data_IF_701195128119
#
_entry.id   IF_701195128119
#
_cell.length_a   1.000
_cell.length_b   1.000
_cell.length_c   1.000
_cell.angle_alpha   90.00
_cell.angle_beta   90.00
_cell.angle_gamma   90.00
#
_symmetry.space_group_name_H-M   'P 1'
#
loop_
_entity.id
_entity.type
_entity.pdbx_description
1 polymer ?
#
# COMPACT_ATOMS: atom_id res chain seq x y z
N UNK A 1 -1.80 2.14 -17.11
CA UNK A 1 -2.76 3.10 -16.99
C UNK A 1 -4.06 1.38 -16.30
N UNK A 2 -4.07 0.67 -17.24
CA UNK A 2 -5.16 -0.20 -16.77
C UNK A 2 -4.57 -1.62 -14.98
N UNK A 3 -3.76 -1.67 -15.66
CA UNK A 3 -2.49 -2.28 -14.46
C UNK A 3 -3.01 -1.76 -13.14
N UNK A 4 -2.68 -0.34 -13.58
CA UNK A 4 -2.75 0.58 -12.26
C UNK A 4 -4.16 0.87 -11.46
N UNK A 5 -4.98 0.88 -12.72
CA UNK A 5 -6.85 0.95 -12.16
C UNK A 5 -6.94 -0.51 -11.20
N UNK A 6 -6.85 -1.65 -11.44
CA UNK A 6 -6.96 -2.93 -11.33
C UNK A 6 -6.50 -2.94 -9.95
N UNK A 7 -5.05 -2.64 -9.50
CA UNK A 7 -4.27 -2.60 -8.43
C UNK A 7 -5.30 -1.52 -7.70
N UNK A 8 -5.55 -0.45 -7.79
CA UNK A 8 -5.89 0.66 -6.56
C UNK A 8 -7.47 0.30 -6.14
N UNK A 9 -8.26 -0.58 -7.23
CA UNK A 9 -9.62 -1.22 -6.79
C UNK A 9 -9.51 -2.77 -6.26
N UNK A 10 -8.64 -3.42 -6.18
CA UNK A 10 -8.14 -4.09 -5.41
C UNK A 10 -7.78 -4.07 -3.88
N UNK A 11 -6.59 -3.16 -3.96
CA UNK A 11 -6.20 -2.75 -2.68
C UNK A 11 -7.64 -1.50 -1.41
N UNK A 12 -7.70 -0.92 -2.46
CA UNK A 12 -9.33 0.05 -2.48
C UNK A 12 -10.44 -0.90 -1.30
N UNK A 13 -10.65 -2.37 -2.33
CA UNK A 13 -11.59 -3.23 -1.81
C UNK A 13 -11.04 -4.02 -0.38
N UNK A 14 -9.77 -4.35 -0.18
CA UNK A 14 -9.21 -5.03 0.63
C UNK A 14 -8.91 -3.83 1.99
N UNK A 15 -8.65 -2.64 1.75
CA UNK A 15 -8.77 -1.45 2.70
C UNK A 15 -10.12 -1.58 3.46
N UNK A 16 -11.28 -1.43 2.69
CA UNK A 16 -12.54 -1.26 3.00
C UNK A 16 -13.26 -2.42 3.68
N UNK A 17 -13.35 -3.50 3.33
CA UNK A 17 -13.04 -5.05 3.72
C UNK A 17 -12.35 -5.72 4.94
N UNK A 18 -11.39 -4.69 5.51
CA UNK A 18 -10.60 -5.05 6.73
C UNK A 18 -10.29 -3.96 7.50
N UNK A 19 -10.58 -3.26 7.51
CA UNK A 19 -10.57 -1.41 8.37
C UNK A 19 -10.93 -2.13 9.53
N UNK A 20 -11.81 -2.93 10.22
CA UNK A 20 -11.92 -3.07 11.36
C UNK A 20 -10.86 -4.37 12.28
N UNK A 21 -10.54 -4.60 11.50
CA UNK A 21 -9.59 -5.97 11.88
C UNK A 21 -8.58 -5.88 13.10
N UNK A 22 -8.40 -6.52 13.88
CA UNK A 22 -6.76 -6.36 15.01
C UNK A 22 -5.69 -6.16 14.25
N UNK A 23 -5.77 -6.32 12.49
CA UNK A 23 -4.18 -6.44 11.99
C UNK A 23 -4.37 -5.81 11.03
N UNK A 24 -5.06 -4.48 10.85
CA UNK A 24 -5.41 -3.70 9.87
C UNK A 24 -3.96 -3.44 8.92
N UNK A 25 -2.89 -3.26 9.04
CA UNK A 25 -1.43 -2.99 8.62
C UNK A 25 -1.34 -4.33 8.20
N UNK A 26 -1.06 -5.18 8.58
CA UNK A 26 -1.03 -6.59 7.66
C UNK A 26 -2.01 -7.20 6.37
N UNK A 27 -2.83 -6.70 7.06
CA UNK A 27 -4.36 -6.78 5.72
C UNK A 27 -4.23 -5.85 4.98
N UNK A 28 -3.96 -4.95 5.08
CA UNK A 28 -3.52 -3.98 3.79
C UNK A 28 -2.18 -3.99 3.46
N UNK A 29 -1.39 -4.70 3.80
CA UNK A 29 0.20 -5.33 3.46
C UNK A 29 0.19 -6.37 2.59
N UNK A 30 -0.09 -7.45 3.04
CA UNK A 30 -0.76 -8.96 1.94
C UNK A 30 -1.46 -8.81 0.70
N UNK A 31 -2.15 -7.98 0.12
CA UNK A 31 -2.41 -7.77 -1.24
C UNK A 31 -1.49 -7.19 -2.28
N UNK A 32 -0.56 -6.19 -1.14
CA UNK A 32 0.17 -5.71 -1.80
C UNK A 32 1.36 -5.81 -2.31
N UNK A 33 1.69 -7.18 -0.99
CA UNK A 33 2.86 -8.01 -0.70
C UNK A 33 2.76 -8.95 -1.89
N UNK A 34 1.65 -9.34 -2.08
CA UNK A 34 1.26 -9.99 -3.33
C UNK A 34 1.25 -9.58 -4.54
N UNK A 35 0.95 -8.51 -4.77
CA UNK A 35 1.29 -7.61 -6.34
C UNK A 35 2.70 -7.41 -6.08
N UNK A 36 3.23 -7.40 -4.82
CA UNK A 36 5.04 -7.14 -5.60
C UNK A 36 5.86 -8.51 -5.73
N UNK A 37 5.37 -9.74 -5.09
CA UNK A 37 5.64 -11.13 -5.65
C UNK A 37 5.22 -11.46 -7.08
N UNK A 38 4.31 -11.01 -7.64
CA UNK A 38 3.45 -11.22 -8.75
C UNK A 38 4.71 -11.03 -10.28
N UNK A 39 5.60 -9.82 -9.98
CA UNK A 39 6.82 -9.32 -10.71
C UNK A 39 7.50 -10.41 -10.86
N UNK A 40 8.14 -10.66 -9.65
CA UNK A 40 9.21 -12.00 -9.66
C UNK A 40 8.72 -13.34 -10.72
N UNK A 41 7.52 -13.75 -10.86
CA UNK A 41 6.93 -14.73 -10.85
C UNK A 41 6.87 -14.47 -12.34
N UNK A 42 6.42 -13.05 -13.14
CA UNK A 42 6.42 -12.86 -14.32
C UNK A 42 7.35 -12.95 -14.97
N UNK A 43 8.48 -12.26 -14.50
CA UNK A 43 10.12 -12.46 -14.52
C UNK A 43 10.44 -13.49 -14.98
N UNK A 44 10.96 -14.44 -14.34
CA UNK A 44 11.15 -16.13 -14.18
C UNK A 44 10.51 -16.45 -14.96
N UNK A 45 8.57 -16.69 -15.23
CA UNK A 45 8.23 -16.77 -16.86
C UNK A 45 8.48 -16.74 -17.94
N UNK A 46 9.12 -15.30 -18.04
CA UNK A 46 9.73 -14.76 -18.91
C UNK A 46 10.60 -15.32 -19.34
N UNK A 47 12.17 -15.22 -18.27
CA UNK A 47 13.33 -16.02 -18.96
C UNK A 47 13.28 -17.73 -19.43
N UNK A 48 12.27 -18.57 -18.51
CA UNK A 48 12.66 -19.88 -18.43
C UNK A 48 11.61 -20.53 -19.27
N UNK A 49 10.74 -20.02 -19.94
CA UNK A 49 9.37 -20.37 -20.55
C UNK A 49 9.44 -20.00 -22.01
N UNK A 50 9.93 -18.48 -22.02
CA UNK A 50 9.39 -17.57 -23.33
C UNK A 50 10.39 -17.15 -23.70
N UNK A 51 11.37 -18.38 -23.88
CA UNK A 51 12.84 -17.66 -24.31
C UNK A 51 13.02 -17.66 -26.00
N UNK A 52 13.74 -17.45 -26.76
CA UNK A 52 13.94 -17.58 -28.39
C UNK A 52 15.03 -18.86 -28.37
N UNK A 53 14.47 -19.90 -29.01
CA UNK A 53 15.39 -21.25 -29.75
C UNK A 53 16.46 -20.45 -30.85
N UNK A 54 17.75 -19.92 -30.64
CA UNK A 54 18.40 -20.10 -31.76
C UNK A 54 18.90 -20.93 -32.73
N UNK A 55 19.14 -21.38 -33.79
CA UNK A 55 19.09 -22.02 -34.91
C UNK A 55 19.91 -23.49 -34.46
N UNK A 56 20.86 -23.39 -33.79
CA UNK A 56 21.56 -24.09 -32.94
C UNK A 56 21.33 -24.82 -31.72
N UNK A 57 20.20 -24.33 -31.08
CA UNK A 57 19.39 -24.90 -29.96
C UNK A 57 19.85 -24.26 -28.70
N UNK A 58 20.44 -23.31 -28.97
CA UNK A 58 21.12 -22.53 -27.67
C UNK A 58 20.15 -21.54 -27.02
N UNK A 59 20.34 -21.29 -25.94
CA UNK A 59 18.89 -20.60 -25.28
C UNK A 59 19.36 -19.12 -25.23
N UNK A 60 18.89 -18.58 -26.27
CA UNK A 60 18.30 -16.66 -27.01
C UNK A 60 17.79 -16.03 -25.99
N UNK A 61 17.80 -14.81 -26.06
CA UNK A 61 16.97 -13.62 -24.74
C UNK A 61 15.35 -14.07 -24.79
N UNK A 62 14.78 -13.61 -24.74
CA UNK A 62 13.37 -13.45 -24.38
C UNK A 62 12.42 -13.30 -25.35
N UNK A 63 11.76 -13.67 -25.57
CA UNK A 63 10.99 -13.42 -26.69
C UNK A 63 9.86 -12.37 -26.73
N UNK A 64 10.03 -11.17 -27.21
CA UNK A 64 9.44 -10.18 -26.85
C UNK A 64 7.43 -10.44 -27.18
N UNK A 65 7.69 -11.00 -28.29
CA UNK A 65 6.13 -11.39 -28.56
C UNK A 65 5.66 -11.85 -27.93
N UNK A 66 6.01 -13.59 -27.47
CA UNK A 66 5.16 -14.09 -26.75
C UNK A 66 5.13 -13.83 -25.25
N UNK A 67 6.31 -13.20 -24.98
CA UNK A 67 6.36 -12.25 -23.58
C UNK A 67 4.65 -11.40 -23.38
N UNK A 68 4.72 -10.75 -24.33
CA UNK A 68 3.95 -9.38 -24.49
C UNK A 68 2.31 -10.66 -25.12
N UNK A 69 2.34 -11.34 -25.31
CA UNK A 69 1.02 -12.48 -24.75
C UNK A 69 1.05 -13.00 -24.26
N UNK A 70 1.52 -13.33 -23.58
CA UNK A 70 1.88 -13.71 -22.15
C UNK A 70 1.30 -13.04 -20.82
N UNK A 71 1.65 -11.33 -21.28
CA UNK A 71 1.02 -10.55 -20.47
C UNK A 71 -0.33 -9.89 -20.83
N UNK A 72 -0.99 -10.30 -21.88
CA UNK A 72 -2.14 -9.38 -22.33
C UNK A 72 -2.79 -11.07 -21.76
N UNK A 73 -2.94 -12.13 -21.60
CA UNK A 73 -3.75 -13.02 -21.87
C UNK A 73 -3.69 -13.10 -20.02
N UNK A 74 -2.59 -12.89 -19.47
CA UNK A 74 -2.42 -12.67 -17.93
C UNK A 74 -3.41 -11.64 -17.23
N UNK A 75 -3.45 -10.18 -17.83
CA UNK A 75 -4.33 -9.03 -17.38
C UNK A 75 -5.61 -9.23 -17.56
N UNK A 76 -5.55 -10.13 -18.63
CA UNK A 76 -7.49 -10.25 -19.07
C UNK A 76 -7.95 -11.38 -17.79
N UNK A 77 -7.35 -12.49 -17.54
CA UNK A 77 -7.79 -13.43 -16.93
C UNK A 77 -7.69 -12.47 -15.07
N UNK A 78 -7.01 -11.96 -14.83
CA UNK A 78 -6.88 -11.32 -13.92
C UNK A 78 -8.22 -10.08 -13.84
N UNK A 79 -8.17 -9.88 -14.84
CA UNK A 79 -9.39 -8.62 -14.95
C UNK A 79 -10.31 -8.93 -14.85
N UNK A 80 -11.02 -10.29 -15.63
CA UNK A 80 -12.25 -11.00 -15.46
C UNK A 80 -12.59 -11.23 -14.30
N UNK A 81 -11.59 -11.93 -13.30
CA UNK A 81 -11.55 -12.52 -11.83
C UNK A 81 -12.01 -11.39 -11.06
N UNK A 82 -11.01 -10.04 -10.99
CA UNK A 82 -11.30 -8.78 -10.42
C UNK A 82 -12.80 -8.31 -10.40
N UNK A 83 -13.40 -8.32 -11.86
CA UNK A 83 -14.62 -8.30 -11.68
C UNK A 83 -15.68 -8.77 -11.19
N UNK A 84 -15.47 -9.91 -10.85
CA UNK A 84 -16.48 -10.85 -10.48
C UNK A 84 -16.17 -11.01 -8.84
N UNK A 85 -15.19 -11.19 -8.47
CA UNK A 85 -14.39 -10.95 -7.03
C UNK A 85 -13.95 -9.61 -5.87
N UNK A 86 -14.05 -8.83 -6.67
CA UNK A 86 -14.31 -7.17 -5.77
C UNK A 86 -15.26 -7.21 -5.52
N UNK A 87 -16.53 -7.94 -4.59
CA UNK A 87 -17.36 -7.57 -3.90
C UNK A 87 -16.66 -7.06 -2.45
N UNK A 88 -17.25 -5.46 -1.90
CA UNK A 88 -16.69 -4.98 -1.17
C UNK A 88 -18.09 -5.91 0.02
N UNK A 89 -18.01 -6.18 1.07
CA UNK A 89 -18.45 -6.73 2.35
C UNK A 89 -19.35 -5.83 3.06
N UNK A 90 -20.62 -6.18 3.45
CA UNK A 90 -21.20 -5.17 4.61
C UNK A 90 -20.68 -3.61 4.27
N UNK A 91 -20.94 -2.93 3.50
CA UNK A 91 -21.01 -1.71 2.90
C UNK A 91 -21.63 -0.82 4.01
N UNK A 92 -23.03 -0.96 4.45
CA UNK A 92 -23.86 -0.51 5.29
C UNK A 92 -23.70 -0.72 6.90
N UNK A 93 -22.79 -1.44 7.30
CA UNK A 93 -22.58 -1.62 8.76
C UNK A 93 -21.35 -1.00 8.71
N UNK A 94 -20.43 -0.78 7.92
CA UNK A 94 -19.23 -0.27 7.55
C UNK A 94 -19.45 1.67 7.77
N UNK A 95 -20.83 2.11 7.13
CA UNK A 95 -20.95 3.53 7.08
C UNK A 95 -21.15 3.87 8.53
N UNK A 96 -22.56 2.66 9.14
CA UNK A 96 -23.46 3.33 10.67
C UNK A 96 -22.26 3.31 11.79
N UNK A 97 -21.91 2.46 11.73
CA UNK A 97 -20.55 2.56 12.60
C UNK A 97 -19.42 3.78 12.50
N UNK A 98 -19.24 4.07 11.87
CA UNK A 98 -18.40 5.20 11.15
C UNK A 98 -19.26 6.69 11.76
N UNK A 99 -20.52 6.71 11.40
CA UNK A 99 -21.82 7.57 11.68
C UNK A 99 -21.69 7.97 13.24
N UNK A 100 -21.60 6.71 13.82
CA UNK A 100 -22.25 6.78 15.32
C UNK A 100 -20.62 7.00 15.54
N UNK A 101 -19.41 6.89 15.71
CA UNK A 101 -18.25 7.13 16.07
C UNK A 101 -17.93 8.71 15.69
N UNK A 102 -18.50 9.45 15.37
CA UNK A 102 -18.40 10.99 14.26
C UNK A 102 -19.60 11.71 15.09
N UNK A 103 -20.94 11.42 15.13
CA UNK A 103 -21.60 11.75 16.53
C UNK A 103 -20.87 11.60 17.97
N UNK A 104 -20.16 11.01 17.85
CA UNK A 104 -19.59 10.63 19.74
C UNK A 104 -18.21 11.94 19.67
N UNK A 105 -17.80 11.77 18.35
CA UNK A 105 -16.81 12.92 18.27
C UNK A 105 -16.64 14.29 18.47
N UNK A 106 -18.14 14.45 18.33
CA UNK A 106 -18.33 16.10 18.84
C UNK A 106 -18.80 17.03 17.58
N UNK A 107 -18.51 16.18 16.61
CA UNK A 107 -18.18 17.07 14.98
C UNK A 107 -19.89 17.61 14.79
N UNK A 108 -20.92 16.74 14.88
CA UNK A 108 -22.31 17.26 15.18
C UNK A 108 -22.09 18.14 16.56
N UNK A 109 -21.36 19.77 16.73
CA UNK A 109 -21.81 20.64 17.53
C UNK A 109 -23.22 21.69 16.74
N UNK A 110 -24.18 21.41 17.80
CA UNK A 110 -25.02 22.33 17.15
C UNK A 110 -24.39 23.68 16.58
N UNK A 111 -24.71 23.73 15.10
CA UNK A 111 -24.27 24.78 13.99
C UNK A 111 -24.27 25.30 13.11
N UNK A 112 -25.25 25.57 12.23
CA UNK A 112 -25.35 26.40 11.09
C UNK A 112 -25.44 25.45 9.85
N UNK A 113 -26.88 24.88 9.52
CA UNK A 113 -27.12 24.09 8.23
C UNK A 113 -28.38 23.98 8.22
N UNK A 114 -29.22 23.69 9.03
CA UNK A 114 -30.22 23.33 9.39
C UNK A 114 -31.45 24.75 9.58
N UNK A 115 -31.64 25.63 8.30
CA UNK A 115 -32.65 26.36 8.18
C UNK A 115 -33.63 26.23 6.94
N UNK A 116 -34.46 25.54 6.87
CA UNK A 116 -35.69 25.74 5.89
C UNK A 116 -35.60 24.54 4.89
N UNK A 117 -36.93 23.60 5.20
CA UNK A 117 -38.27 23.95 4.84
C UNK A 117 -39.07 22.64 5.08
N UNK A 118 -40.23 22.69 6.13
CA UNK A 118 -41.67 22.26 5.98
C UNK A 118 -42.00 21.64 6.61
N UNK A 119 -41.97 21.53 7.81
CA UNK A 119 -43.02 20.56 8.62
C UNK A 119 -44.45 20.85 7.81
N UNK A 120 -44.96 19.72 7.32
CA UNK A 120 -46.07 19.65 6.85
C UNK A 120 -46.44 18.03 6.41
N UNK A 121 -47.43 17.32 7.52
CA UNK A 121 -47.88 16.03 7.15
C UNK A 121 -48.76 16.06 5.43
N UNK A 122 -48.65 14.82 5.11
CA UNK A 122 -49.31 14.23 4.03
C UNK A 122 -48.27 13.41 3.54
N UNK A 123 -48.52 12.21 3.45
CA UNK A 123 -48.60 10.88 2.98
C UNK A 123 -48.16 10.60 1.71
N UNK A 124 -47.34 9.63 1.37
CA UNK A 124 -47.03 9.13 0.23
C UNK A 124 -45.88 7.95 0.60
N UNK A 125 -46.20 6.54 1.35
CA UNK A 125 -45.23 5.32 1.59
C UNK A 125 -44.08 4.74 0.46
N UNK A 126 -44.33 5.62 -0.50
CA UNK A 126 -43.23 4.64 -1.96
C UNK A 126 -42.24 5.57 -2.47
N UNK A 127 -42.12 6.80 -1.34
CA UNK A 127 -40.65 7.62 -2.23
C UNK A 127 -39.46 7.77 -0.85
N UNK A 128 -39.48 6.95 0.64
CA UNK A 128 -38.62 7.17 1.52
C UNK A 128 -37.10 6.34 0.81
N UNK A 129 -37.07 5.30 0.54
CA UNK A 129 -35.58 4.34 0.26
C UNK A 129 -34.61 4.99 -0.78
N UNK A 130 -35.33 6.05 -1.53
CA UNK A 130 -34.40 6.89 -2.81
C UNK A 130 -34.07 8.02 -2.34
N UNK A 131 -34.86 8.42 -0.77
CA UNK A 131 -34.10 9.68 -0.53
C UNK A 131 -33.35 9.58 0.54
N UNK A 132 -33.51 8.45 1.50
CA UNK A 132 -32.43 7.68 2.29
C UNK A 132 -31.11 7.35 1.35
N UNK A 133 -30.79 7.08 0.73
CA UNK A 133 -29.33 6.39 -0.14
C UNK A 133 -28.77 7.63 -0.57
N UNK A 134 -29.22 8.57 -0.96
CA UNK A 134 -28.71 9.83 -1.74
C UNK A 134 -28.75 10.63 -0.83
N UNK A 135 -29.13 10.81 0.26
CA UNK A 135 -28.60 11.48 1.52
C UNK A 135 -27.72 10.74 2.51
N UNK A 136 -27.51 9.66 2.53
CA UNK A 136 -26.24 8.70 2.83
C UNK A 136 -24.67 9.13 1.72
N UNK A 137 -25.16 8.81 0.59
CA UNK A 137 -23.86 9.19 -0.18
C UNK A 137 -24.09 10.54 -0.35
N UNK A 138 -24.79 11.33 0.12
CA UNK A 138 -24.27 12.82 0.25
C UNK A 138 -23.12 13.28 1.82
N UNK A 139 -23.61 12.66 2.46
CA UNK A 139 -23.28 12.70 3.89
C UNK A 139 -21.95 12.46 3.78
N UNK A 140 -21.30 10.48 3.17
CA UNK A 140 -20.57 9.73 2.74
C UNK A 140 -19.92 11.05 1.97
N UNK A 141 -19.35 11.80 0.91
CA UNK A 141 -19.08 12.57 0.04
C UNK A 141 -18.72 14.06 0.89
N UNK A 142 -19.53 14.44 1.60
CA UNK A 142 -19.19 15.37 2.62
C UNK A 142 -18.23 14.96 3.89
N UNK A 143 -18.13 14.16 4.28
CA UNK A 143 -17.03 13.40 5.19
C UNK A 143 -15.77 13.46 4.63
N UNK A 144 -15.63 12.59 3.75
CA UNK A 144 -14.92 12.57 2.90
C UNK A 144 -13.77 13.67 2.61
N UNK A 145 -14.84 14.93 2.01
CA UNK A 145 -14.31 16.26 1.95
C UNK A 145 -14.01 17.13 2.68
N UNK A 146 -14.39 16.65 4.03
CA UNK A 146 -14.15 17.66 5.46
C UNK A 146 -12.73 16.79 5.88
N UNK A 147 -12.67 15.73 5.82
CA UNK A 147 -11.33 14.83 6.76
C UNK A 147 -10.49 15.56 5.66
N UNK A 148 -10.42 14.87 3.64
CA UNK A 148 -9.61 15.28 3.04
C UNK A 148 -9.09 16.86 3.78
N UNK A 149 -10.27 18.09 3.40
CA UNK A 149 -9.50 19.14 3.85
C UNK A 149 -9.02 19.18 5.45
N UNK A 150 -9.55 18.75 6.39
CA UNK A 150 -7.87 18.70 7.74
C UNK A 150 -7.09 18.24 7.37
N UNK A 151 -6.65 17.36 6.42
CA UNK A 151 -5.71 16.53 6.14
C UNK A 151 -4.91 17.80 5.47
N UNK A 152 -5.51 18.50 4.34
CA UNK A 152 -4.62 19.09 3.56
C UNK A 152 -4.03 20.27 4.18
N UNK A 153 -5.13 20.86 5.06
CA UNK A 153 -4.53 21.97 5.92
C UNK A 153 -2.98 21.48 7.26
N UNK A 154 -3.53 20.28 7.55
CA UNK A 154 -2.13 19.66 8.35
C UNK A 154 -0.88 20.08 7.69
N UNK A 155 0.24 21.29 7.98
CA UNK A 155 1.63 21.16 7.89
C UNK A 155 2.63 19.79 7.36
N UNK A 156 2.29 18.97 8.50
CA UNK A 156 2.89 17.40 8.78
C UNK A 156 2.78 16.88 7.68
N UNK A 157 1.88 16.37 6.90
CA UNK A 157 1.28 15.91 5.83
C UNK A 157 2.07 16.27 4.43
N UNK A 158 2.14 17.93 4.28
CA UNK A 158 3.19 18.21 3.12
C UNK A 158 4.69 18.39 3.08
N UNK A 159 5.53 17.96 4.57
CA UNK A 159 6.21 17.30 4.99
C UNK A 159 6.45 15.64 4.92
N UNK A 160 5.24 15.01 5.12
CA UNK A 160 5.39 13.87 4.52
C UNK A 160 5.47 13.38 2.86
N UNK A 161 4.39 14.25 2.82
CA UNK A 161 4.33 14.35 1.25
C UNK A 161 5.49 14.62 0.04
N UNK A 162 6.49 15.01 0.97
CA UNK A 162 7.99 15.95 -0.13
C UNK A 162 9.09 15.00 0.15
N UNK A 163 8.77 14.47 2.01
CA UNK A 163 10.03 13.20 1.82
C UNK A 163 9.18 12.16 1.46
N UNK A 164 8.43 11.58 0.83
CA UNK A 164 7.89 10.29 0.05
C UNK A 164 8.38 10.43 -1.34
N UNK A 165 8.02 12.05 -1.84
CA UNK A 165 7.90 12.56 -3.28
C UNK A 165 9.87 11.94 -3.49
N UNK A 166 10.48 12.84 -2.99
CA UNK A 166 12.05 12.85 -2.46
C UNK A 166 12.65 11.30 -2.79
N UNK A 167 12.41 10.33 -1.95
CA UNK A 167 12.79 9.44 -1.23
C UNK A 167 12.08 7.96 -2.47
N UNK A 168 10.95 8.19 -3.07
CA UNK A 168 10.20 7.60 -4.32
C UNK A 168 10.98 7.44 -5.30
N UNK A 169 11.39 8.54 -5.98
CA UNK A 169 11.82 9.53 -6.88
C UNK A 169 13.48 8.48 -7.14
N UNK A 170 14.30 8.09 -6.49
CA UNK A 170 15.34 7.05 -6.88
C UNK A 170 15.36 5.85 -7.01
N UNK A 171 14.15 5.59 -5.86
CA UNK A 171 13.95 3.81 -5.75
C UNK A 171 13.34 3.18 -7.24
N UNK A 172 12.40 4.44 -7.78
CA UNK A 172 11.35 4.28 -9.05
C UNK A 172 12.67 4.35 -10.24
N UNK A 173 13.20 4.96 -10.21
CA UNK A 173 14.30 5.33 -11.04
C UNK A 173 15.30 4.03 -11.12
N UNK A 174 15.86 3.52 -10.29
CA UNK A 174 16.17 2.09 -10.01
C UNK A 174 15.77 1.31 -10.71
N UNK A 175 14.45 0.75 -10.01
CA UNK A 175 13.34 -0.36 -10.66
C UNK A 175 13.36 -0.41 -12.05
N UNK A 176 12.66 0.60 -12.69
CA UNK A 176 12.45 1.15 -13.95
C UNK A 176 14.14 0.73 -15.26
N UNK A 177 15.31 1.03 -14.38
CA UNK A 177 16.17 1.16 -15.25
C UNK A 177 17.44 0.03 -14.70
N UNK A 178 16.85 -0.75 -14.25
CA UNK A 178 17.77 -1.99 -13.30
C UNK A 178 17.82 -2.71 -14.51
N UNK A 179 17.19 -3.04 -15.57
CA UNK A 179 18.47 -4.00 -16.88
C UNK A 179 19.07 -3.20 -17.54
N UNK A 180 19.01 -2.14 -17.81
CA UNK A 180 20.24 -1.39 -18.45
C UNK A 180 21.50 -1.74 -17.33
N UNK A 181 21.34 -0.74 -15.63
CA UNK A 181 22.15 -0.76 -15.21
C UNK A 181 23.14 -2.32 -14.88
N UNK A 182 22.55 -3.20 -14.98
CA UNK A 182 22.92 -4.87 -15.07
C UNK A 182 23.45 -4.97 -15.97
N UNK A 183 23.21 -4.08 -17.63
CA UNK A 183 24.03 -4.53 -18.54
C UNK A 183 25.17 -3.05 -18.90
N UNK A 184 25.67 -2.58 -18.01
CA UNK A 184 26.55 -1.84 -18.07
C UNK A 184 27.67 -1.98 -16.74
N UNK A 185 27.17 -3.20 -16.28
CA UNK A 185 28.20 -4.42 -15.33
C UNK A 185 28.94 -4.73 -16.05
N UNK A 186 28.57 -5.26 -17.13
CA UNK A 186 29.22 -6.79 -17.84
C UNK A 186 29.94 -6.44 -18.84
N UNK A 187 31.47 -6.94 -18.66
CA UNK A 187 31.85 -6.38 -20.04
C UNK A 187 31.13 -7.78 -21.16
N UNK A 188 31.22 -7.53 -22.12
CA UNK A 188 30.85 -7.97 -23.25
C UNK A 188 31.52 -9.81 -23.69
N UNK A 189 32.60 -9.57 -22.51
CA UNK A 189 33.25 -11.11 -23.04
C UNK A 189 33.17 -12.51 -22.13
N UNK A 190 31.71 -12.25 -21.40
CA UNK A 190 31.99 -13.16 -19.75
C UNK A 190 30.27 -13.73 -19.75
N UNK A 191 30.37 -15.02 -20.13
CA UNK A 191 28.97 -15.64 -20.67
C UNK A 191 28.06 -15.81 -19.36
N UNK A 192 27.18 -15.11 -18.90
CA UNK A 192 26.20 -14.84 -17.62
C UNK A 192 26.11 -15.72 -16.78
N UNK A 193 26.54 -15.32 -15.84
CA UNK A 193 25.49 -16.69 -14.24
C UNK A 193 24.77 -15.69 -13.87
N UNK A 194 23.94 -14.32 -14.08
CA UNK A 194 22.74 -13.43 -13.13
C UNK A 194 22.17 -12.70 -14.26
N UNK A 195 21.27 -13.29 -14.48
CA UNK A 195 20.22 -12.14 -15.51
C UNK A 195 19.71 -11.39 -14.75
N UNK A 196 19.10 -10.95 -15.52
CA UNK A 196 18.22 -9.17 -14.73
C UNK A 196 17.05 -10.05 -14.05
N UNK A 197 16.12 -10.76 -14.90
CA UNK A 197 15.36 -11.65 -13.94
C UNK A 197 15.58 -12.21 -12.54
N UNK A 198 16.98 -12.48 -11.99
CA UNK A 198 16.98 -12.80 -10.68
C UNK A 198 17.17 -11.74 -9.77
N UNK A 199 17.59 -10.56 -10.22
CA UNK A 199 17.73 -9.18 -9.70
C UNK A 199 16.32 -8.68 -9.54
N UNK A 200 15.44 -8.71 -10.77
CA UNK A 200 14.11 -8.14 -10.17
C UNK A 200 13.38 -9.04 -9.63
N UNK A 201 13.83 -10.63 -9.39
CA UNK A 201 13.32 -11.29 -8.45
C UNK A 201 13.53 -11.48 -6.91
N UNK A 202 14.90 -10.51 -6.62
CA UNK A 202 15.86 -10.67 -5.15
C UNK A 202 14.92 -9.02 -4.94
N UNK A 203 14.39 -8.19 -5.77
CA UNK A 203 14.45 -6.49 -5.16
C UNK A 203 12.63 -7.16 -5.11
N UNK A 204 11.70 -7.87 -5.85
CA UNK A 204 10.50 -8.41 -5.75
C UNK A 204 10.57 -8.63 -4.17
N UNK A 205 11.43 -10.12 -3.92
CA UNK A 205 11.06 -10.90 -2.76
C UNK A 205 11.41 -9.79 -1.83
N UNK A 206 12.21 -9.44 -1.49
CA UNK A 206 12.82 -8.37 -0.08
C UNK A 206 12.40 -7.35 -0.03
N UNK A 207 11.27 -6.63 -1.13
CA UNK A 207 10.18 -5.78 -0.91
C UNK A 207 8.89 -6.10 -0.48
N UNK A 208 8.57 -7.53 -0.65
CA UNK A 208 7.44 -8.05 0.31
C UNK A 208 8.16 -8.79 1.07
N UNK A 209 8.82 -9.28 1.56
CA UNK A 209 9.42 -9.20 3.16
C UNK A 209 9.41 -8.05 4.09
N UNK A 210 10.36 -6.49 3.11
CA UNK A 210 10.08 -5.86 3.84
C UNK A 210 8.19 -5.22 4.23
N UNK A 211 7.67 -5.44 3.54
CA UNK A 211 6.05 -5.12 3.66
C UNK A 211 5.45 -6.00 4.55
N UNK A 212 5.73 -6.93 4.95
CA UNK A 212 5.30 -8.15 5.59
C UNK A 212 5.59 -7.57 6.95
N UNK A 213 7.55 -7.20 7.37
CA UNK A 213 8.17 -6.71 8.25
C UNK A 213 7.50 -5.75 8.99
N UNK A 214 7.53 -4.71 8.11
CA UNK A 214 6.95 -3.04 8.62
C UNK A 214 5.82 -2.95 8.80
N UNK A 215 4.62 -3.53 8.01
CA UNK A 215 3.24 -3.95 8.17
C UNK A 215 3.01 -4.54 9.39
N UNK A 216 3.58 -5.52 9.86
CA UNK A 216 3.54 -6.42 11.05
C UNK A 216 3.92 -5.66 12.33
N UNK A 217 5.20 -4.76 11.94
CA UNK A 217 5.85 -4.22 13.53
C UNK A 217 4.84 -2.95 13.72
N UNK A 218 4.57 -2.15 12.36
CA UNK A 218 3.32 -0.90 12.64
C UNK A 218 2.92 -1.25 13.31
N UNK A 219 1.89 -3.18 13.23
CA UNK A 219 0.47 -3.23 13.76
C UNK A 219 0.63 -3.49 15.23
N UNK A 220 2.14 -3.75 15.92
CA UNK A 220 2.20 -4.59 16.88
C UNK A 220 2.85 -2.73 17.37
N UNK A 221 3.15 -2.19 17.12
CA UNK A 221 3.84 -0.91 17.85
C UNK A 221 2.61 0.12 17.88
N UNK A 222 1.63 -0.04 17.33
CA UNK A 222 0.46 1.00 16.57
C UNK A 222 -0.13 1.00 18.52
N UNK A 223 -0.78 2.05 18.74
CA UNK A 223 -1.73 2.16 20.10
C UNK A 223 -2.95 0.92 19.83
N UNK A 224 -3.46 0.61 20.21
CA UNK A 224 -4.66 -0.33 20.09
C UNK A 224 -5.68 1.15 19.73
N UNK A 225 -6.11 1.46 18.87
CA UNK A 225 -7.57 2.06 18.86
C UNK A 225 -8.37 1.59 20.13
N UNK A 226 -8.40 3.17 21.23
CA UNK A 226 -8.76 3.06 22.38
C UNK A 226 -10.97 2.59 21.92
N UNK A 227 -10.94 1.83 21.32
CA UNK A 227 -12.27 1.58 21.06
C UNK A 227 -13.52 1.77 22.26
N UNK A 228 -14.09 3.13 22.48
CA UNK A 228 -14.54 3.45 24.07
C UNK A 228 -15.98 2.57 23.94
N UNK A 229 -16.14 1.27 23.17
CA UNK A 229 -17.01 0.78 23.59
C UNK A 229 -17.52 0.69 25.14
N UNK A 230 -16.05 0.07 25.91
CA UNK A 230 -16.30 0.58 27.23
C UNK A 230 -15.96 1.15 28.31
N UNK A 231 -16.69 2.65 27.90
CA UNK A 231 -16.97 4.10 28.91
C UNK A 231 -17.64 3.23 29.94
N UNK A 232 -18.99 2.66 30.33
CA UNK A 232 -19.49 2.31 31.31
C UNK A 232 -18.32 1.51 32.14
N UNK A 233 -17.54 0.62 31.59
CA UNK A 233 -16.68 -0.51 32.39
C UNK A 233 -15.38 0.40 32.51
N UNK A 234 -14.68 1.02 32.36
CA UNK A 234 -13.93 1.88 32.17
C UNK A 234 -13.68 2.98 33.49
N UNK A 235 -14.81 3.41 33.80
CA UNK A 235 -15.22 4.29 35.17
C UNK A 235 -14.98 3.33 36.03
N UNK A 236 -15.16 2.00 35.51
CA UNK A 236 -15.39 1.12 37.31
C UNK A 236 -14.18 0.33 37.39
N UNK A 237 -13.31 0.33 36.49
CA UNK A 237 -11.97 0.00 36.20
C UNK A 237 -11.07 1.14 36.56
N UNK A 238 -11.52 2.25 36.83
CA UNK A 238 -10.86 3.60 37.40
C UNK A 238 -10.17 3.69 38.65
N UNK A 239 -10.64 2.66 39.54
CA UNK A 239 -10.83 2.25 40.58
C UNK A 239 -9.64 1.27 40.72
N UNK A 240 -8.90 0.81 40.10
CA UNK A 240 -7.61 -0.22 39.92
C UNK A 240 -6.18 0.34 40.27
N UNK A 241 -5.40 0.09 40.58
CA UNK A 241 -4.13 0.88 40.81
C UNK A 241 -3.66 0.97 39.48
N UNK A 242 -3.01 2.29 38.79
CA UNK A 242 -2.41 2.07 37.23
C UNK A 242 -1.44 0.97 36.97
N UNK A 243 -1.17 0.06 36.18
CA UNK A 243 -0.45 -0.71 35.40
C UNK A 243 0.52 0.09 34.60
N UNK A 244 1.43 0.54 35.00
CA UNK A 244 2.47 1.21 34.27
C UNK A 244 3.19 0.08 33.29
N UNK A 245 2.74 -0.44 32.04
CA UNK A 245 3.24 -0.91 31.34
C UNK A 245 3.94 0.05 30.16
N UNK A 246 4.81 0.08 30.82
CA UNK A 246 6.20 1.16 30.02
C UNK A 246 6.04 0.76 28.46
N UNK A 247 4.85 1.22 27.90
CA UNK A 247 4.99 1.28 26.23
C UNK A 247 6.28 2.41 25.22
N UNK A 248 7.24 1.19 24.95
CA UNK A 248 8.11 1.68 23.87
C UNK A 248 7.15 2.56 23.03
N UNK A 249 7.29 3.79 22.78
CA UNK A 249 6.85 4.71 22.03
C UNK A 249 7.58 5.10 20.91
N UNK A 250 7.95 4.31 19.74
CA UNK A 250 8.74 4.45 18.51
C UNK A 250 7.80 5.72 18.01
N UNK A 251 8.94 6.76 16.97
CA UNK A 251 8.35 7.93 16.38
C UNK A 251 7.88 6.75 15.41
N UNK A 252 6.90 6.82 14.44
CA UNK A 252 6.74 6.25 13.43
C UNK A 252 7.32 6.81 12.65
N UNK A 253 7.98 8.59 12.33
CA UNK A 253 8.75 8.51 11.67
C UNK A 253 9.95 8.18 11.34
N UNK A 254 10.88 7.54 12.15
CA UNK A 254 12.13 6.75 12.24
C UNK A 254 11.58 5.32 11.37
N UNK A 255 10.77 4.88 10.93
CA UNK A 255 10.42 3.83 10.13
C UNK A 255 10.79 4.02 8.72
N UNK A 256 10.16 5.69 8.59
CA UNK A 256 10.22 6.40 7.10
C UNK A 256 11.69 6.57 6.95
N UNK A 257 12.43 6.91 7.89
CA UNK A 257 13.93 7.19 8.09
C UNK A 257 14.63 6.23 8.10
N UNK A 258 14.05 5.18 8.52
CA UNK A 258 15.01 3.74 8.37
C UNK A 258 14.66 3.39 6.81
N UNK A 259 13.79 3.45 6.15
CA UNK A 259 13.29 3.03 4.95
C UNK A 259 14.20 3.68 3.77
N UNK A 260 14.08 5.02 4.26
CA UNK A 260 14.88 6.28 3.09
C UNK A 260 16.59 5.81 3.37
N UNK A 261 17.06 5.46 4.77
CA UNK A 261 18.29 4.71 4.91
C UNK A 261 18.86 3.97 3.97
N UNK A 262 17.61 2.68 4.20
CA UNK A 262 18.11 1.62 2.94
C UNK A 262 18.15 1.77 1.53
N UNK A 263 17.57 2.84 0.93
CA UNK A 263 17.55 3.37 -0.18
C UNK A 263 18.85 4.02 -0.81
N UNK A 264 19.33 5.23 0.23
CA UNK A 264 20.54 5.84 -0.05
C UNK A 264 21.23 4.89 0.05
N UNK A 265 21.84 4.28 0.99
CA UNK A 265 22.90 3.10 1.13
C UNK A 265 22.95 2.05 0.26
N UNK A 266 21.75 1.98 -0.68
CA UNK A 266 21.94 1.28 -2.30
C UNK A 266 22.31 2.37 -3.00
N UNK A 267 21.89 3.15 -3.01
CA UNK A 267 22.17 4.35 -4.31
C UNK A 267 23.36 4.58 -3.81
N UNK A 268 24.22 4.71 -3.02
CA UNK A 268 25.86 5.56 -2.55
C UNK A 268 26.72 3.68 -2.88
N UNK A 269 26.06 2.87 -2.63
CA UNK A 269 26.75 1.48 -2.94
C UNK A 269 27.10 1.91 -4.41
N UNK A 270 26.13 1.92 -4.84
CA UNK A 270 26.10 1.68 -6.87
C UNK A 270 26.94 2.65 -7.12
N UNK A 271 26.42 3.87 -6.53
CA UNK A 271 27.29 5.15 -7.38
C UNK A 271 28.98 4.99 -7.14
N UNK A 272 29.10 3.91 -5.50
CA UNK A 272 30.70 4.10 -5.54
C UNK A 272 31.55 3.47 -6.50
N UNK A 273 30.94 2.37 -7.35
CA UNK A 273 31.64 1.29 -8.30
C UNK A 273 31.72 0.62 -7.36
N UNK A 274 32.08 -0.25 -6.43
CA UNK A 274 32.08 -1.74 -5.47
C UNK A 274 31.89 -2.63 -6.18
N UNK A 275 31.05 -2.77 -6.74
CA UNK A 275 29.95 -3.84 -7.61
C UNK A 275 30.92 -3.57 -8.92
N UNK A 276 31.55 -2.73 -9.44
CA UNK A 276 31.93 -2.85 -10.96
C UNK A 276 32.81 -3.81 -10.88
N UNK A 277 32.52 -5.07 -11.86
CA UNK A 277 33.83 -6.15 -12.10
C UNK A 277 33.30 -7.44 -10.95
N UNK A 278 32.14 -7.24 -10.22
CA UNK A 278 31.27 -8.23 -8.96
C UNK A 278 30.24 -8.39 -8.92
N UNK A 279 29.90 -8.94 -10.04
CA UNK A 279 28.23 -8.97 -10.61
C UNK A 279 27.81 -10.18 -9.33
N UNK A 280 28.18 -10.69 -8.99
CA UNK A 280 28.17 -11.54 -7.87
C UNK A 280 27.71 -10.66 -6.31
N UNK A 281 27.68 -9.42 -6.40
CA UNK A 281 27.84 -8.43 -5.17
C UNK A 281 26.63 -8.04 -5.13
N UNK A 282 26.13 -7.62 -6.53
CA UNK A 282 25.06 -6.64 -7.31
C UNK A 282 23.52 -6.94 -6.01
N UNK A 283 23.52 -8.57 -5.58
CA UNK A 283 22.05 -8.56 -4.73
C UNK A 283 22.35 -8.05 -3.46
N UNK A 284 22.98 -7.26 -3.08
CA UNK A 284 23.13 -6.57 -1.78
C UNK A 284 22.15 -5.25 -2.41
N UNK A 285 22.82 -4.66 -3.42
CA UNK A 285 22.56 -3.24 -3.62
C UNK A 285 20.90 -3.79 -4.14
N UNK A 286 20.40 -4.45 -4.76
CA UNK A 286 19.45 -4.93 -4.85
C UNK A 286 18.18 -5.48 -3.83
N UNK A 287 18.74 -6.17 -2.67
CA UNK A 287 18.19 -6.44 -1.60
C UNK A 287 17.42 -5.08 -0.84
N UNK A 288 18.73 -3.76 -1.27
CA UNK A 288 19.06 -2.71 0.62
C UNK A 288 17.80 -1.74 -0.35
N UNK A 289 17.78 -1.60 -1.61
CA UNK A 289 16.93 -0.93 -2.31
C UNK A 289 15.75 -1.52 -2.56
N UNK A 290 15.22 -3.11 -2.73
CA UNK A 290 13.76 -3.34 -2.66
C UNK A 290 13.59 -3.49 -1.05
N UNK A 291 13.91 -3.55 -0.17
CA UNK A 291 13.80 -3.62 1.51
C UNK A 291 13.43 -2.36 1.18
N UNK A 292 13.76 -1.24 1.13
CA UNK A 292 13.18 -0.05 1.50
C UNK A 292 12.58 0.75 1.14
N UNK A 293 12.39 -0.14 -0.33
CA UNK A 293 11.21 0.68 -1.22
C UNK A 293 10.08 -0.02 -0.60
N UNK A 294 10.24 -1.34 -0.45
CA UNK A 294 8.80 -2.02 -0.34
C UNK A 294 8.24 -1.39 1.14
N UNK A 295 9.93 -1.14 2.09
CA UNK A 295 8.97 -0.44 3.46
C UNK A 295 8.19 0.85 3.19
N UNK A 296 8.83 1.75 2.69
CA UNK A 296 8.44 3.42 1.93
C UNK A 296 6.82 3.04 1.61
N UNK A 297 6.10 2.34 0.67
CA UNK A 297 4.78 2.02 0.34
C UNK A 297 4.10 1.45 1.07
N UNK A 298 4.42 0.49 1.79
CA UNK A 298 3.73 0.03 3.40
C UNK A 298 3.50 0.83 4.20
N UNK A 299 4.95 1.74 4.53
CA UNK A 299 4.88 2.96 5.80
C UNK A 299 3.78 4.16 5.60
N UNK A 300 3.86 4.27 4.51
CA UNK A 300 3.31 5.57 3.97
C UNK A 300 1.55 5.56 4.35
N UNK A 301 1.09 4.87 3.47
CA UNK A 301 -0.45 4.38 3.76
C UNK A 301 -0.60 4.47 5.41
N UNK A 302 -0.40 3.31 5.89
CA UNK A 302 -0.13 3.16 7.46
C UNK A 302 -0.20 4.43 8.18
N UNK A 303 0.55 5.68 8.13
CA UNK A 303 1.21 6.76 8.58
C UNK A 303 0.53 7.76 8.56
N UNK A 304 -0.49 8.04 7.31
CA UNK A 304 -1.51 8.45 6.85
C UNK A 304 -2.84 8.09 7.78
N UNK A 305 -3.32 6.94 7.17
CA UNK A 305 -4.32 6.10 8.17
C UNK A 305 -4.22 5.94 10.12
N UNK A 306 -3.23 6.58 10.54
CA UNK A 306 -3.17 6.84 12.01
C UNK A 306 -3.02 8.13 12.39
N UNK A 307 -2.61 9.11 11.69
CA UNK A 307 -2.47 10.52 11.80
C UNK A 307 -3.77 11.28 11.86
N UNK A 308 -4.21 10.59 10.79
CA UNK A 308 -5.70 11.92 10.17
C UNK A 308 -7.04 10.55 10.06
N UNK A 309 -7.10 9.76 10.48
CA UNK A 309 -7.78 8.91 10.73
C UNK A 309 -7.83 7.79 12.00
#
# INVERSE_FOLDING_TARGET
>A
MATTCMYISAVTACAKNFGKSKYRGLALACPIAAFGLSGMWQSQVGEKILYERGRGGERGDVDVGRFFWFLAITLLVVGIIGCGLLKIVDEDELIEEAVEELERSGLLGEGEGYTGRGYGTLSSDEQDDFDEEDEEARKKTWLLNEETRRFLKDHTMWWLAIGFFFVSGPGESFITNLGTIIGTLHPPTIHNPTSAATHVSVVALTSTISRILFGTLTDILAPLPTTHHFGSLSNSLASLPPQSITRITISRITFLILSALFILLGDILLASGICQNHADRFWIISTLIGSGYGALFSLTPLIVTVIWV
#
